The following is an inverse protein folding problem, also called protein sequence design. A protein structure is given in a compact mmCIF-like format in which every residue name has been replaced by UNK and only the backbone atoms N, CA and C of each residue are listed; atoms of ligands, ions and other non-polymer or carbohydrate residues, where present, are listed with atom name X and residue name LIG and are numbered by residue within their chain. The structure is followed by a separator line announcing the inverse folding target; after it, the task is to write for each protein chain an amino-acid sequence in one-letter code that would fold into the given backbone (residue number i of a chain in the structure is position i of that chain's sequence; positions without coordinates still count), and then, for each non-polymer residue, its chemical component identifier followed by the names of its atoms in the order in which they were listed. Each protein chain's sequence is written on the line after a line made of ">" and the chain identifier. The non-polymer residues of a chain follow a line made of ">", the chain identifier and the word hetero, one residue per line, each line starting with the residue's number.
data_IF_116159803230
#
_entry.id   IF_116159803230
#
_cell.length_a   1.000
_cell.length_b   1.000
_cell.length_c   1.000
_cell.angle_alpha   90.00
_cell.angle_beta   90.00
_cell.angle_gamma   90.00
#
_symmetry.space_group_name_H-M   'P 1'
#
loop_
_entity.id
_entity.type
_entity.pdbx_description
1 polymer ?
#
# COMPACT_ATOMS: atom_id res chain seq x y z
N UNK A 1 -28.47 23.87 -23.45
CA UNK A 1 -27.97 22.49 -23.14
C UNK A 1 -27.40 23.10 -21.92
N UNK A 2 -27.14 23.45 -20.36
CA UNK A 2 -26.59 24.24 -19.42
C UNK A 2 -25.31 22.69 -18.91
N UNK A 3 -23.89 23.23 -19.53
CA UNK A 3 -23.08 22.40 -18.90
C UNK A 3 -23.36 22.41 -17.69
N UNK A 4 -23.19 20.87 -16.92
CA UNK A 4 -23.39 21.01 -15.56
C UNK A 4 -21.87 20.82 -14.88
N UNK A 5 -22.28 22.60 -14.19
CA UNK A 5 -20.74 22.45 -13.25
C UNK A 5 -20.39 21.36 -12.91
N UNK A 6 -19.50 20.56 -13.34
CA UNK A 6 -18.84 19.65 -12.63
C UNK A 6 -18.26 19.77 -11.02
N UNK A 7 -19.01 19.81 -10.41
CA UNK A 7 -18.11 19.84 -9.02
C UNK A 7 -16.59 19.22 -9.29
N UNK A 8 -15.96 19.32 -8.83
CA UNK A 8 -14.26 19.37 -8.83
C UNK A 8 -14.80 18.74 -7.80
N UNK A 9 -14.30 17.18 -8.37
CA UNK A 9 -13.68 16.51 -6.80
C UNK A 9 -12.84 16.62 -5.86
N UNK A 10 -12.97 16.46 -4.76
CA UNK A 10 -11.84 16.43 -4.06
C UNK A 10 -10.49 16.18 -3.93
N UNK A 11 -10.02 15.23 -4.95
CA UNK A 11 -8.88 14.86 -5.91
C UNK A 11 -8.54 15.66 -6.66
N UNK A 12 -9.46 16.34 -7.64
CA UNK A 12 -9.38 17.61 -8.73
C UNK A 12 -8.88 18.57 -7.80
N UNK A 13 -9.49 19.11 -6.90
CA UNK A 13 -9.02 19.82 -6.13
C UNK A 13 -7.53 20.30 -5.56
N UNK A 14 -7.01 18.84 -5.26
CA UNK A 14 -5.85 18.82 -4.86
C UNK A 14 -4.89 18.72 -5.73
N UNK A 15 -5.06 18.48 -6.97
CA UNK A 15 -4.64 18.51 -8.32
C UNK A 15 -4.24 19.63 -9.15
N UNK A 16 -5.20 20.61 -8.43
CA UNK A 16 -5.42 22.27 -8.83
C UNK A 16 -4.50 22.92 -7.91
N UNK A 17 -3.68 22.24 -6.87
CA UNK A 17 -2.42 23.10 -6.57
C UNK A 17 -1.55 22.79 -7.02
N UNK A 18 -0.74 23.93 -6.91
CA UNK A 18 0.71 23.99 -7.17
C UNK A 18 1.59 23.20 -7.08
N UNK A 19 2.00 22.98 -5.93
CA UNK A 19 2.22 22.19 -5.03
C UNK A 19 2.17 20.51 -4.16
N UNK A 20 0.94 20.48 -4.63
CA UNK A 20 0.33 18.97 -3.83
C UNK A 20 1.83 17.98 -3.23
N UNK A 21 1.20 17.36 -2.45
CA UNK A 21 2.26 15.87 -2.43
C UNK A 21 1.36 15.02 -2.79
N UNK A 22 2.08 13.66 -2.85
CA UNK A 22 1.17 12.14 -3.10
C UNK A 22 0.77 11.94 -1.55
N UNK A 23 1.00 12.36 -0.62
CA UNK A 23 0.36 11.74 0.62
C UNK A 23 -1.39 12.46 0.95
N UNK A 24 -1.29 14.11 0.00
CA UNK A 24 -2.05 14.60 0.01
C UNK A 24 -3.00 14.31 -0.88
N UNK A 25 -2.88 13.40 -1.85
CA UNK A 25 -3.53 13.07 -3.03
C UNK A 25 -4.15 11.87 -2.58
N UNK A 26 -3.18 10.63 -1.77
CA UNK A 26 -3.45 9.60 -0.94
C UNK A 26 -4.91 9.49 0.10
N UNK A 27 -4.39 10.81 0.81
CA UNK A 27 -5.29 11.06 1.99
C UNK A 27 -6.88 11.11 1.11
N UNK A 28 -7.20 11.63 0.18
CA UNK A 28 -8.43 11.67 -0.60
C UNK A 28 -9.15 10.66 -0.64
N UNK A 29 -10.46 10.32 0.11
CA UNK A 29 -11.20 9.04 -0.07
C UNK A 29 -11.61 8.35 -1.33
N UNK A 30 -11.49 9.54 -2.06
CA UNK A 30 -11.83 8.93 -3.60
C UNK A 30 -11.27 8.95 -4.62
N UNK A 31 -9.66 8.85 -4.04
CA UNK A 31 -8.43 8.25 -5.28
C UNK A 31 -8.43 6.89 -5.49
N UNK A 32 -8.74 6.25 -5.26
CA UNK A 32 -8.94 4.96 -5.82
C UNK A 32 -10.03 5.07 -6.59
N UNK A 33 -11.23 5.47 -6.37
CA UNK A 33 -12.60 5.72 -7.93
C UNK A 33 -11.94 6.15 -8.72
N UNK A 34 -11.12 7.48 -8.57
CA UNK A 34 -10.52 7.88 -9.85
C UNK A 34 -9.42 7.62 -10.30
N UNK A 35 -8.97 6.70 -9.74
CA UNK A 35 -7.97 5.29 -10.38
C UNK A 35 -8.84 4.68 -11.17
N UNK A 36 -10.09 3.91 -10.87
CA UNK A 36 -10.35 3.04 -11.51
C UNK A 36 -11.42 3.82 -13.01
N UNK A 37 -11.48 4.93 -12.50
CA UNK A 37 -12.37 6.06 -13.90
C UNK A 37 -11.60 6.36 -14.83
N UNK A 38 -10.50 5.90 -14.73
CA UNK A 38 -9.04 6.47 -15.70
C UNK A 38 -8.45 8.23 -15.54
N UNK A 39 -8.93 8.37 -14.60
CA UNK A 39 -8.63 9.81 -14.51
C UNK A 39 -7.45 10.42 -14.92
N UNK A 40 -7.05 10.82 -16.30
CA UNK A 40 -5.65 11.08 -16.69
C UNK A 40 -5.28 11.89 -16.29
N UNK A 41 -5.64 12.57 -15.06
CA UNK A 41 -4.26 13.84 -14.61
C UNK A 41 -3.74 12.70 -13.19
N UNK A 42 -4.65 12.17 -12.85
CA UNK A 42 -4.23 11.26 -11.60
C UNK A 42 -3.12 10.33 -12.22
N UNK A 43 -3.69 9.40 -13.10
CA UNK A 43 -2.65 8.91 -13.96
C UNK A 43 -1.26 9.33 -14.33
N UNK A 44 -1.22 10.51 -14.83
CA UNK A 44 -0.40 11.48 -15.44
C UNK A 44 0.94 11.53 -14.08
N UNK A 45 0.59 11.76 -12.91
CA UNK A 45 0.75 12.46 -11.58
C UNK A 45 1.54 10.71 -10.96
N UNK A 46 0.87 9.99 -11.12
CA UNK A 46 1.02 8.54 -10.33
C UNK A 46 2.07 7.37 -11.08
N UNK A 47 2.01 7.87 -12.65
CA UNK A 47 3.10 6.93 -13.77
C UNK A 47 4.19 7.39 -13.06
N UNK A 48 4.74 8.51 -12.85
CA UNK A 48 5.95 8.98 -12.49
C UNK A 48 6.93 7.97 -12.01
N UNK A 49 8.20 7.58 -11.92
CA UNK A 49 8.83 6.54 -11.33
C UNK A 49 9.08 6.82 -9.48
N UNK A 50 9.43 8.06 -9.28
CA UNK A 50 9.43 8.73 -8.21
C UNK A 50 7.56 8.12 -7.43
N UNK A 51 6.75 8.42 -7.83
CA UNK A 51 5.37 8.17 -7.59
C UNK A 51 5.06 7.04 -7.04
N UNK A 52 5.59 5.85 -8.13
CA UNK A 52 5.48 4.47 -7.90
C UNK A 52 6.56 3.87 -7.11
N UNK A 53 7.79 4.54 -6.99
CA UNK A 53 8.84 3.67 -6.09
C UNK A 53 8.19 4.19 -4.37
N UNK A 54 7.99 5.61 -4.45
CA UNK A 54 7.63 5.95 -2.74
C UNK A 54 6.09 4.92 -2.70
N UNK A 55 4.86 4.99 -3.79
CA UNK A 55 3.79 3.95 -3.34
C UNK A 55 4.14 2.48 -3.08
N UNK A 56 5.14 2.40 -3.45
CA UNK A 56 5.78 0.56 -3.12
C UNK A 56 6.30 0.65 -1.76
N UNK A 57 7.42 1.98 -1.25
CA UNK A 57 7.56 2.03 -0.12
C UNK A 57 6.83 1.86 1.27
N UNK A 58 5.11 2.43 0.97
CA UNK A 58 5.07 2.70 1.42
C UNK A 58 3.90 1.07 1.79
N UNK A 59 4.10 0.16 0.86
CA UNK A 59 3.64 -1.24 1.20
C UNK A 59 5.19 -1.88 1.49
N UNK A 60 5.89 -1.22 1.57
CA UNK A 60 7.00 -2.49 2.34
C UNK A 60 7.59 -2.10 3.03
N UNK A 61 7.61 -0.79 3.83
CA UNK A 61 8.61 -0.40 4.81
C UNK A 61 7.47 -0.34 6.02
N UNK A 62 7.96 -0.47 7.10
CA UNK A 62 6.91 -0.70 8.52
C UNK A 62 7.13 0.88 8.88
N UNK A 63 5.99 1.37 9.31
CA UNK A 63 5.34 2.22 9.60
C UNK A 63 6.11 2.74 10.42
N UNK A 64 6.46 4.30 10.64
CA UNK A 64 7.57 4.64 12.20
C UNK A 64 6.67 4.19 13.02
N UNK A 65 7.16 3.95 13.92
CA UNK A 65 6.20 4.05 15.42
C UNK A 65 5.74 5.10 15.94
N UNK A 66 5.70 6.60 15.48
CA UNK A 66 5.66 7.58 15.82
C UNK A 66 4.18 8.14 14.61
N UNK A 67 3.93 7.29 13.68
CA UNK A 67 3.30 7.29 12.67
C UNK A 67 1.47 7.00 13.24
N UNK A 68 0.85 8.64 13.23
CA UNK A 68 -0.46 8.44 13.01
C UNK A 68 -1.44 6.94 12.69
N UNK A 69 -1.93 6.47 13.67
CA UNK A 69 -2.62 5.42 13.56
C UNK A 69 -3.34 4.92 12.80
N UNK A 70 -3.97 6.01 11.78
CA UNK A 70 -4.85 6.25 10.66
C UNK A 70 -3.65 6.19 9.51
N UNK A 71 -3.00 6.50 9.87
CA UNK A 71 -1.93 6.83 8.50
C UNK A 71 -1.46 5.31 8.05
N UNK A 72 -0.74 4.61 9.67
CA UNK A 72 -0.30 3.25 9.77
C UNK A 72 -1.14 2.19 8.68
N UNK A 73 -2.36 2.05 8.44
CA UNK A 73 -3.31 1.56 7.78
C UNK A 73 -3.93 1.79 6.64
N UNK A 74 -3.71 3.13 6.69
CA UNK A 74 -4.21 3.80 4.58
C UNK A 74 -2.87 4.02 3.81
N UNK A 75 -1.70 3.92 4.38
CA UNK A 75 -0.37 4.29 3.23
C UNK A 75 0.01 2.69 2.95
N UNK A 76 -0.16 1.67 3.49
CA UNK A 76 0.05 0.59 2.80
C UNK A 76 -1.29 -0.12 2.16
N UNK A 77 -2.41 0.29 2.25
CA UNK A 77 -3.61 0.08 1.71
C UNK A 77 -3.92 0.95 0.31
N UNK A 78 -3.88 2.11 0.32
CA UNK A 78 -4.23 2.84 -0.82
C UNK A 78 -3.63 2.18 -1.82
N UNK A 79 -2.19 2.93 -2.03
CA UNK A 79 -0.90 2.08 -3.19
C UNK A 79 -1.24 0.67 -3.32
N UNK A 80 -1.74 -0.18 -2.26
CA UNK A 80 -1.99 -1.62 -2.85
C UNK A 80 -3.12 -1.66 -3.90
N UNK A 81 -3.93 -1.16 -3.41
CA UNK A 81 -5.72 -0.78 -4.30
C UNK A 81 -4.95 -0.07 -5.40
N UNK A 82 -4.52 1.14 -5.90
CA UNK A 82 -3.89 1.88 -7.05
C UNK A 82 -3.09 0.92 -8.08
N UNK A 83 -2.45 -0.26 -7.17
CA UNK A 83 -2.08 -1.58 -8.27
C UNK A 83 -2.95 -2.71 -8.53
N UNK A 84 -4.07 -3.10 -7.62
CA UNK A 84 -4.74 -3.77 -8.22
C UNK A 84 -5.87 -3.04 -9.24
N UNK A 85 -5.88 -1.38 -9.24
CA UNK A 85 -6.66 -1.25 -10.30
C UNK A 85 -6.35 -1.39 -12.10
N UNK A 86 -5.23 -2.22 -12.16
CA UNK A 86 -4.65 -2.78 -13.55
C UNK A 86 -4.10 -1.98 -14.21
N UNK A 87 -3.98 -0.44 -14.16
CA UNK A 87 -3.58 0.76 -15.09
C UNK A 87 -2.38 0.22 -15.22
N UNK A 88 -2.26 -0.07 -17.25
CA UNK A 88 -1.22 -0.51 -17.62
C UNK A 88 -0.03 0.41 -17.41
N UNK A 89 0.22 1.86 -17.58
CA UNK A 89 1.08 2.86 -17.70
C UNK A 89 1.80 2.38 -16.02
N UNK A 90 0.77 2.56 -15.13
CA UNK A 90 1.95 2.23 -13.46
C UNK A 90 2.15 1.15 -13.69
N UNK A 91 1.45 -0.16 -14.17
CA UNK A 91 2.12 -1.61 -14.15
C UNK A 91 3.59 -1.35 -14.91
N UNK A 92 3.94 -0.68 -16.02
CA UNK A 92 5.13 -0.80 -16.84
C UNK A 92 6.21 -0.20 -16.03
N UNK A 93 5.89 1.02 -15.11
CA UNK A 93 6.76 1.58 -14.48
C UNK A 93 7.24 0.64 -13.49
N UNK A 94 5.97 0.10 -12.97
CA UNK A 94 6.50 -0.83 -11.62
C UNK A 94 7.21 -1.75 -12.22
N UNK A 95 7.17 -2.51 -13.23
CA UNK A 95 7.94 -3.71 -13.61
C UNK A 95 9.29 -3.11 -13.99
N UNK A 96 9.45 -2.18 -15.06
CA UNK A 96 10.81 -1.61 -15.06
C UNK A 96 11.55 -1.58 -13.64
N UNK A 97 10.86 -1.34 -12.54
CA UNK A 97 11.38 -1.47 -11.10
C UNK A 97 11.88 -2.96 -10.52
N UNK A 98 11.99 -3.97 -11.29
CA UNK A 98 12.50 -5.23 -10.93
C UNK A 98 12.82 -5.59 -9.54
N UNK A 99 13.41 -5.09 -8.80
CA UNK A 99 13.92 -5.23 -7.30
C UNK A 99 12.59 -4.90 -6.00
N UNK A 100 11.38 -4.38 -6.77
CA UNK A 100 10.87 -3.57 -6.03
C UNK A 100 9.72 -4.42 -5.70
N UNK A 101 8.86 -4.61 -7.00
CA UNK A 101 8.26 -6.73 -7.03
C UNK A 101 8.57 -7.39 -6.76
N UNK A 102 9.86 -7.83 -6.54
CA UNK A 102 10.56 -9.25 -5.57
C UNK A 102 10.93 -8.85 -4.40
N UNK A 103 11.16 -7.71 -3.46
CA UNK A 103 10.34 -7.35 -2.33
C UNK A 103 8.99 -7.57 -1.85
N UNK A 104 8.42 -6.93 -2.35
CA UNK A 104 6.82 -7.24 -2.26
C UNK A 104 6.50 -8.79 -2.28
N UNK A 105 7.34 -9.72 -2.55
CA UNK A 105 6.70 -10.97 -3.20
C UNK A 105 7.38 -11.80 -1.56
N UNK A 106 8.82 -10.77 -1.80
CA UNK A 106 9.79 -11.76 -0.51
C UNK A 106 8.90 -11.47 0.97
N UNK A 107 8.15 -10.03 1.07
CA UNK A 107 8.24 -9.75 2.53
C UNK A 107 6.87 -10.45 3.28
N UNK A 108 5.53 -10.52 2.00
CA UNK A 108 4.77 -10.96 2.30
C UNK A 108 4.93 -12.85 2.77
N UNK A 109 5.81 -13.42 1.75
CA UNK A 109 6.45 -14.83 2.26
C UNK A 109 7.55 -14.53 3.39
N UNK A 110 7.99 -13.51 3.66
CA UNK A 110 8.56 -13.78 5.29
C UNK A 110 7.76 -13.40 6.30
N UNK A 111 7.14 -12.80 6.20
CA UNK A 111 5.87 -12.33 7.03
C UNK A 111 5.24 -14.24 7.28
N UNK A 112 4.84 -14.71 6.61
CA UNK A 112 4.11 -15.76 6.31
C UNK A 112 5.06 -17.00 7.39
N UNK A 113 6.30 -17.10 6.25
CA UNK A 113 7.70 -17.59 7.10
C UNK A 113 7.74 -17.86 8.50
N UNK A 114 7.71 -16.20 9.13
CA UNK A 114 7.95 -15.93 10.96
C UNK A 114 6.67 -16.78 11.25
N UNK A 115 5.33 -16.53 11.25
CA UNK A 115 4.06 -16.86 11.36
C UNK A 115 4.50 -18.53 11.49
N UNK A 116 4.67 -19.08 10.54
CA UNK A 116 5.31 -20.45 10.68
C UNK A 116 6.19 -20.78 11.61
N UNK A 117 7.40 -20.22 11.32
CA UNK A 117 8.40 -20.34 12.51
C UNK A 117 7.93 -20.03 13.84
N UNK A 118 6.91 -19.29 13.91
CA UNK A 118 6.83 -19.03 15.04
C UNK A 118 5.99 -20.04 15.90
N UNK A 119 4.30 -20.71 14.89
CA UNK A 119 3.95 -21.88 15.26
C UNK A 119 4.42 -23.08 15.26
N UNK A 120 5.46 -23.17 14.44
CA UNK A 120 6.16 -24.38 14.54
C UNK A 120 7.49 -24.48 16.25
N UNK A 121 7.59 -23.04 16.94
CA UNK A 121 8.27 -23.09 17.88
C UNK A 121 7.32 -23.41 18.85
N UNK A 122 6.21 -22.60 18.67
CA UNK A 122 5.24 -23.13 19.67
C UNK A 122 4.50 -24.61 19.90
N UNK A 123 4.43 -24.75 18.71
CA UNK A 123 4.14 -26.63 18.85
C UNK A 123 5.23 -27.43 19.41
N UNK A 124 6.84 -26.89 18.61
CA UNK A 124 7.46 -27.80 19.50
C UNK A 124 7.65 -27.44 20.91
N UNK A 125 7.11 -26.10 21.29
CA UNK A 125 7.19 -26.10 22.92
C UNK A 125 6.47 -26.85 23.41
N UNK A 126 5.21 -27.29 23.05
CA UNK A 126 3.90 -27.72 23.00
C UNK A 126 3.75 -29.43 22.94
N UNK A 127 5.20 -29.80 22.04
CA UNK A 127 5.00 -31.39 22.17
C UNK A 127 5.00 -31.77 23.17
N UNK A 128 4.38 -33.17 23.84
CA UNK A 128 4.64 -34.08 24.88
C UNK A 128 6.04 -34.49 25.31
N UNK A 129 6.59 -34.40 25.69
CA UNK A 129 8.11 -34.37 25.78
C UNK A 129 9.01 -33.35 26.51
N UNK A 130 8.33 -31.66 25.77
CA UNK A 130 9.28 -30.73 26.38
C UNK A 130 9.11 -30.25 27.86
N UNK A 131 9.79 -30.66 28.76
CA UNK A 131 9.31 -30.60 30.31
C UNK A 131 9.13 -29.20 30.71
N UNK A 132 7.77 -28.63 30.30
CA UNK A 132 7.80 -27.25 30.94
C UNK A 132 6.30 -27.18 30.87
N UNK A 133 5.27 -28.15 30.33
CA UNK A 133 4.48 -28.79 30.86
C UNK A 133 3.65 -28.51 32.14
N UNK A 134 4.44 -27.76 33.26
CA UNK A 134 3.85 -27.32 34.81
C UNK A 134 4.06 -26.29 34.96
N UNK A 135 3.32 -24.87 34.84
CA UNK A 135 3.12 -23.67 35.39
C UNK A 135 1.90 -22.91 34.73
N UNK A 136 0.86 -23.97 34.18
CA UNK A 136 -1.03 -22.95 33.92
C UNK A 136 -1.27 -24.36 34.00
N UNK A 137 -1.67 -24.11 35.44
CA UNK A 137 -2.71 -24.68 36.77
C UNK A 137 -2.73 -23.64 37.75
#
# INVERSE_FOLDING_TARGET
>A
MPKSLSASSPVESVLDKENFTLEELLDEEEIIQECKALNSRVISFLRDRAQVEQLVRYIVEEPPEDTDSKRTFKFPFVPCEIFTCEIDVILKTLVEEEEVVVCLMIRKTTQLLNYVKLLTGLMLKWLPGNADSKSFL
#
